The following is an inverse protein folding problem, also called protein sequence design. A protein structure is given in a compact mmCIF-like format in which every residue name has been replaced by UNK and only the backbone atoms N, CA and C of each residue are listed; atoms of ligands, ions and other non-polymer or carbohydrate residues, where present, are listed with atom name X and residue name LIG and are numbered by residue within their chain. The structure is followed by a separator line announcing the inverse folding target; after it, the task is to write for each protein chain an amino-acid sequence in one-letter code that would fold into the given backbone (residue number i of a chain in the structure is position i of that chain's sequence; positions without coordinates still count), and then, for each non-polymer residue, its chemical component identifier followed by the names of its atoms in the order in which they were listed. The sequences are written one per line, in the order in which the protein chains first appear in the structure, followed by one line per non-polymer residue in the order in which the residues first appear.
data_IF_151813504237
#
_entry.id   IF_151813504237
#
_cell.length_a   1.000
_cell.length_b   1.000
_cell.length_c   1.000
_cell.angle_alpha   90.00
_cell.angle_beta   90.00
_cell.angle_gamma   90.00
#
_symmetry.space_group_name_H-M   'P 1'
#
loop_
_entity.id
_entity.type
_entity.pdbx_description
1 polymer ?
#
# COMPACT_ATOMS: atom_id res chain seq x y z
N UNK A 1 22.69 5.80 24.81
CA UNK A 1 22.73 5.02 23.69
C UNK A 1 20.87 4.51 24.41
N UNK A 2 20.60 4.05 25.93
CA UNK A 2 19.52 3.58 26.53
C UNK A 2 17.90 4.15 25.59
N UNK A 3 18.16 5.32 25.62
CA UNK A 3 16.93 6.16 25.23
C UNK A 3 16.76 6.27 23.45
N UNK A 4 17.52 5.83 22.96
CA UNK A 4 17.73 5.89 21.40
C UNK A 4 17.18 4.44 20.61
N UNK A 5 17.81 3.29 21.44
CA UNK A 5 17.11 1.90 21.61
C UNK A 5 15.67 1.60 22.04
N UNK A 6 15.54 2.34 22.99
CA UNK A 6 13.83 2.25 23.40
C UNK A 6 13.00 2.97 22.59
N UNK A 7 13.58 4.08 21.91
CA UNK A 7 12.42 4.68 20.63
C UNK A 7 12.13 4.37 19.67
N UNK A 8 13.71 3.46 19.08
CA UNK A 8 13.43 3.04 17.89
C UNK A 8 12.72 0.85 17.82
N UNK A 9 12.77 0.82 19.29
CA UNK A 9 11.75 -0.12 19.55
C UNK A 9 10.09 0.20 19.45
N UNK A 10 10.24 1.14 20.37
CA UNK A 10 8.57 1.68 20.61
C UNK A 10 8.06 1.95 18.76
N UNK A 11 8.70 2.65 18.03
CA UNK A 11 8.64 2.94 17.17
C UNK A 11 8.15 1.41 15.75
N UNK A 12 8.78 0.96 16.02
CA UNK A 12 8.78 -0.29 15.12
C UNK A 12 6.85 -1.13 15.43
N UNK A 13 6.79 -1.42 16.82
CA UNK A 13 5.70 -1.74 17.37
C UNK A 13 5.06 -0.57 16.69
N UNK A 14 4.70 0.62 16.79
CA UNK A 14 3.80 1.42 16.40
C UNK A 14 3.14 1.43 14.78
N UNK A 15 4.71 1.24 14.33
CA UNK A 15 4.17 0.53 12.74
C UNK A 15 3.50 -0.60 12.77
N UNK A 16 4.13 -1.28 13.48
CA UNK A 16 3.33 -2.97 13.37
C UNK A 16 1.78 -2.68 13.75
N UNK A 17 1.41 -1.96 15.18
CA UNK A 17 -0.15 -1.92 15.40
C UNK A 17 -0.87 -1.11 13.80
N UNK A 18 0.18 -0.14 13.62
CA UNK A 18 -0.52 0.71 12.35
C UNK A 18 -1.31 -0.22 11.38
N UNK A 19 -0.33 -1.05 10.39
CA UNK A 19 -0.48 -1.87 9.89
C UNK A 19 -1.50 -2.62 10.03
N UNK A 20 -1.16 -3.34 11.23
CA UNK A 20 -2.33 -4.30 11.75
C UNK A 20 -3.51 -4.10 11.71
N UNK A 21 -3.91 -2.51 12.34
CA UNK A 21 -4.97 -1.88 12.19
C UNK A 21 -5.29 -1.77 10.79
N UNK A 22 -4.94 -1.59 9.87
CA UNK A 22 -4.97 -1.80 8.28
C UNK A 22 -5.81 -2.78 8.28
N UNK A 23 -4.68 -3.36 8.19
CA UNK A 23 -5.10 -5.41 7.91
C UNK A 23 -6.42 -5.33 8.27
N UNK A 24 -6.34 -5.38 9.61
CA UNK A 24 -7.44 -6.35 10.25
C UNK A 24 -9.08 -5.48 9.74
N UNK A 25 -8.98 -4.72 8.71
CA UNK A 25 -10.13 -3.29 8.31
C UNK A 25 -10.37 -4.12 6.89
N UNK A 26 -9.69 -4.54 5.95
CA UNK A 26 -9.63 -4.88 4.37
C UNK A 26 -10.49 -5.68 3.90
N UNK A 27 -10.63 -7.04 4.50
CA UNK A 27 -11.31 -7.89 4.56
C UNK A 27 -13.05 -7.14 4.80
N UNK A 28 -13.37 -6.53 5.24
CA UNK A 28 -14.85 -5.76 6.34
C UNK A 28 -15.06 -4.71 5.94
N UNK A 29 -14.90 -3.85 5.54
CA UNK A 29 -15.24 -2.30 5.06
C UNK A 29 -16.09 -2.39 4.12
N UNK A 30 -15.31 -2.85 2.97
CA UNK A 30 -16.82 -3.54 1.96
C UNK A 30 -17.60 -4.70 2.22
N UNK A 31 -17.71 -5.14 2.72
CA UNK A 31 -18.92 -5.94 3.57
C UNK A 31 -19.89 -4.91 4.80
N UNK A 32 -19.17 -3.96 5.25
CA UNK A 32 -19.95 -3.22 6.20
C UNK A 32 -21.04 -2.06 5.22
N UNK A 33 -20.15 -1.61 3.89
CA UNK A 33 -21.11 -0.47 3.09
C UNK A 33 -21.74 -1.64 2.42
N UNK A 34 -21.86 -2.73 2.08
CA UNK A 34 -22.77 -3.58 1.34
C UNK A 34 -23.97 -3.89 2.43
N UNK A 35 -23.80 -3.76 3.72
CA UNK A 35 -24.83 -3.76 5.11
C UNK A 35 -25.91 -2.76 4.64
N UNK A 36 -25.11 -1.51 4.65
CA UNK A 36 -25.63 -0.30 4.43
C UNK A 36 -26.59 -0.04 3.14
N UNK A 37 -25.96 -1.16 2.31
CA UNK A 37 -26.99 -0.82 0.96
C UNK A 37 -27.85 -2.06 0.67
N UNK A 38 -28.36 -2.78 1.51
CA UNK A 38 -29.57 -4.05 1.42
C UNK A 38 -28.95 -5.22 0.99
N UNK A 39 -27.17 -5.02 0.56
CA UNK A 39 -26.81 -6.05 -0.08
C UNK A 39 -26.34 -5.69 -1.58
N UNK A 40 -26.77 -4.75 -1.96
CA UNK A 40 -26.29 -3.80 -3.15
C UNK A 40 -24.84 -4.15 -4.15
N UNK A 41 -24.64 -5.23 -4.53
CA UNK A 41 -22.77 -5.23 -5.09
C UNK A 41 -22.16 -3.88 -5.94
N UNK A 42 -23.08 -3.81 -6.93
CA UNK A 42 -22.85 -2.81 -7.92
C UNK A 42 -22.23 -1.42 -7.11
N UNK A 43 -23.56 -1.30 -5.98
CA UNK A 43 -23.53 0.54 -5.30
C UNK A 43 -22.53 0.18 -4.47
N UNK A 44 -22.22 -0.70 -3.53
CA UNK A 44 -21.23 -1.43 -2.57
C UNK A 44 -20.26 -0.85 -3.04
N UNK A 45 -19.56 -1.43 -4.34
CA UNK A 45 -18.45 -0.91 -5.48
C UNK A 45 -17.80 0.62 -5.29
N UNK A 46 -19.19 1.25 -6.12
CA UNK A 46 -19.33 2.82 -5.92
C UNK A 46 -18.47 3.31 -4.66
N UNK A 47 -19.34 3.15 -3.50
CA UNK A 47 -19.34 3.93 -2.60
C UNK A 47 -17.92 3.48 -1.82
N UNK A 48 -17.81 2.59 -2.00
CA UNK A 48 -15.88 1.94 -1.50
C UNK A 48 -15.04 2.49 -2.08
N UNK A 49 -14.76 2.61 -3.54
CA UNK A 49 -13.80 3.15 -4.41
C UNK A 49 -13.88 4.37 -4.42
N UNK A 50 -15.05 5.09 -4.02
CA UNK A 50 -14.83 7.07 -3.47
C UNK A 50 -14.39 6.92 -2.30
N UNK A 51 -14.74 6.22 -1.05
CA UNK A 51 -14.63 6.37 0.17
C UNK A 51 -13.24 6.12 0.32
N UNK A 52 -12.32 4.78 -0.65
CA UNK A 52 -11.57 4.67 -0.56
C UNK A 52 -10.22 5.79 -1.28
N UNK A 53 -10.62 6.18 -2.53
CA UNK A 53 -10.21 7.42 -2.86
C UNK A 53 -10.15 8.56 -2.31
N UNK A 54 -10.88 8.97 -1.14
CA UNK A 54 -11.44 9.81 -0.64
C UNK A 54 -9.73 10.13 0.39
N UNK A 55 -9.84 8.95 0.98
CA UNK A 55 -8.97 8.57 2.33
C UNK A 55 -7.54 8.89 1.23
N UNK A 56 -7.12 8.02 0.10
CA UNK A 56 -5.84 8.37 -0.53
C UNK A 56 -5.82 9.79 -1.08
N UNK A 57 -6.55 10.68 -1.46
CA UNK A 57 -6.86 12.04 -1.72
C UNK A 57 -6.23 12.85 -0.36
N UNK A 58 -6.89 12.85 0.43
CA UNK A 58 -6.41 13.22 2.44
C UNK A 58 -5.20 12.98 2.37
N UNK A 59 -4.73 11.80 2.67
CA UNK A 59 -3.32 11.42 2.75
C UNK A 59 -2.37 12.30 1.67
N UNK A 60 -2.58 12.29 0.46
CA UNK A 60 -1.82 12.57 -0.37
C UNK A 60 -1.33 14.32 -0.39
N UNK A 61 -2.79 14.91 0.18
CA UNK A 61 -2.53 16.45 0.42
C UNK A 61 -2.11 17.11 1.65
N UNK A 62 -2.16 15.64 2.63
CA UNK A 62 -2.15 16.42 4.02
C UNK A 62 -0.57 15.51 4.51
N UNK A 63 -0.49 14.44 3.73
CA UNK A 63 1.18 14.12 4.56
C UNK A 63 2.34 14.91 4.38
N UNK A 64 2.28 15.89 2.93
CA UNK A 64 3.56 16.78 2.82
C UNK A 64 3.37 17.87 4.34
N UNK A 65 2.05 18.92 4.74
CA UNK A 65 1.63 19.56 5.55
C UNK A 65 2.09 18.64 7.15
N UNK A 66 1.72 17.71 7.56
CA UNK A 66 2.14 16.82 8.44
C UNK A 66 3.70 16.50 8.75
N UNK A 67 4.28 16.04 7.58
CA UNK A 67 6.07 16.24 7.50
C UNK A 67 6.77 17.44 7.94
N UNK A 68 5.98 18.17 7.03
CA UNK A 68 7.18 19.60 7.60
C UNK A 68 6.66 20.50 9.25
N UNK A 69 5.08 19.42 9.35
CA UNK A 69 4.87 20.36 11.21
C UNK A 69 5.77 19.44 11.91
N UNK A 70 6.06 17.82 11.06
CA UNK A 70 6.98 17.11 12.12
C UNK A 70 8.37 17.51 12.60
N UNK A 71 8.78 18.97 11.25
CA UNK A 71 9.70 18.56 11.06
C UNK A 71 9.82 19.88 12.08
N UNK A 72 8.95 21.06 12.39
CA UNK A 72 8.80 22.14 13.44
C UNK A 72 8.76 21.77 14.59
N UNK A 73 7.75 21.18 15.11
CA UNK A 73 7.05 20.81 16.51
C UNK A 73 8.16 19.54 17.12
N UNK A 74 8.45 18.98 15.93
CA UNK A 74 8.99 17.71 16.47
C UNK A 74 8.35 16.52 16.06
N UNK A 75 8.77 15.12 15.64
CA UNK A 75 8.31 14.03 15.52
C UNK A 75 7.41 13.42 16.34
N UNK A 76 7.55 13.27 17.74
CA UNK A 76 6.60 12.83 18.51
C UNK A 76 5.17 13.80 18.86
N UNK A 77 5.01 14.70 18.31
CA UNK A 77 3.76 15.38 18.77
C UNK A 77 3.04 14.52 17.52
N UNK A 78 3.43 14.62 16.37
CA UNK A 78 2.75 14.62 14.99
C UNK A 78 2.73 12.69 14.95
N UNK A 79 3.24 11.90 15.44
CA UNK A 79 2.85 11.19 15.85
C UNK A 79 2.02 10.41 16.69
N UNK A 80 1.77 11.00 18.19
CA UNK A 80 0.76 11.32 18.58
C UNK A 80 -0.72 11.42 18.29
N UNK A 81 -0.62 12.67 17.24
CA UNK A 81 -2.08 13.09 16.83
C UNK A 81 -2.38 12.40 15.80
N UNK A 82 -1.33 11.96 15.38
CA UNK A 82 -1.70 11.00 13.57
C UNK A 82 -2.26 9.48 14.23
N UNK A 83 -1.99 9.04 15.32
CA UNK A 83 -2.14 7.82 16.29
C UNK A 83 -3.69 8.12 16.64
N UNK A 84 -3.67 9.38 17.71
CA UNK A 84 -5.63 9.71 18.17
C UNK A 84 -6.20 9.56 16.73
N UNK A 85 -5.95 9.93 16.15
CA UNK A 85 -7.09 10.38 14.75
C UNK A 85 -7.46 9.31 14.01
N UNK A 86 -6.10 8.19 14.15
CA UNK A 86 -6.50 6.24 13.74
C UNK A 86 -7.65 6.06 14.73
N UNK A 87 -7.41 6.34 16.12
CA UNK A 87 -7.99 5.49 16.80
C UNK A 87 -9.35 5.75 16.77
N UNK A 88 -9.52 7.83 16.67
CA UNK A 88 -11.17 7.67 16.23
C UNK A 88 -11.34 7.44 14.91
N UNK A 89 -11.17 7.11 13.90
CA UNK A 89 -11.62 7.10 12.91
C UNK A 89 -12.48 5.52 13.03
N UNK A 90 -11.51 4.44 13.38
CA UNK A 90 -12.20 3.36 13.92
C UNK A 90 -13.08 3.36 14.94
N UNK A 91 -13.03 4.18 15.97
CA UNK A 91 -14.43 4.37 16.48
C UNK A 91 -15.45 4.67 15.62
N UNK A 92 -15.28 5.99 14.87
CA UNK A 92 -16.57 6.24 14.26
C UNK A 92 -16.88 4.96 13.34
N UNK A 93 -16.07 4.60 12.69
CA UNK A 93 -16.66 2.93 11.42
C UNK A 93 -17.38 1.99 12.58
N UNK A 94 -16.96 1.90 13.71
CA UNK A 94 -17.14 0.84 14.71
C UNK A 94 -18.75 1.51 15.02
N UNK A 95 -18.81 2.55 15.17
CA UNK A 95 -20.54 2.91 15.68
C UNK A 95 -21.36 3.63 14.60
N UNK A 96 -20.60 4.00 13.32
CA UNK A 96 -21.27 4.08 12.18
C UNK A 96 -22.52 3.97 12.33
N UNK A 97 -23.93 4.57 11.79
CA UNK A 97 -25.29 4.56 11.64
C UNK A 97 -25.48 4.29 10.25
N UNK A 98 -24.80 4.67 9.27
CA UNK A 98 -24.85 5.20 7.71
C UNK A 98 -23.37 5.34 6.95
N UNK A 99 -23.83 5.40 6.02
CA UNK A 99 -22.32 5.25 5.12
C UNK A 99 -21.59 6.51 5.40
N UNK A 100 -22.24 7.60 5.73
CA UNK A 100 -21.62 8.82 5.75
C UNK A 100 -20.39 9.28 6.84
N UNK A 101 -20.65 8.35 7.63
CA UNK A 101 -19.72 8.21 8.77
C UNK A 101 -18.42 7.46 8.50
N UNK A 102 -18.32 6.28 7.59
CA UNK A 102 -17.85 5.55 6.77
C UNK A 102 -16.64 6.65 6.10
N UNK A 103 -17.22 7.80 5.27
CA UNK A 103 -16.33 9.12 4.65
C UNK A 103 -15.79 9.90 5.70
N UNK A 104 -16.60 9.98 6.73
CA UNK A 104 -15.97 11.11 7.73
C UNK A 104 -14.68 10.57 8.47
N UNK A 105 -14.82 9.27 8.82
CA UNK A 105 -14.06 8.15 9.38
C UNK A 105 -12.26 8.45 8.47
N UNK A 106 -13.17 7.93 7.18
CA UNK A 106 -11.83 7.73 5.94
C UNK A 106 -11.35 9.15 5.75
N UNK A 107 -12.06 10.29 5.60
CA UNK A 107 -11.22 11.31 5.55
C UNK A 107 -10.42 11.92 6.63
N UNK A 108 -11.12 11.44 7.99
CA UNK A 108 -9.84 11.81 9.13
C UNK A 108 -8.89 11.13 8.77
N UNK A 109 -9.11 9.43 8.71
CA UNK A 109 -7.66 9.22 8.72
C UNK A 109 -6.81 9.35 7.90
N UNK A 110 -7.42 9.50 6.33
CA UNK A 110 -6.48 10.13 5.34
C UNK A 110 -5.47 11.50 5.94
N UNK A 111 -6.60 12.60 6.08
CA UNK A 111 -5.79 14.17 6.91
C UNK A 111 -4.40 13.37 8.59
N UNK A 112 -4.85 12.18 9.22
CA UNK A 112 -4.02 12.00 9.85
C UNK A 112 -3.10 10.78 9.83
N UNK A 113 -2.99 10.00 8.26
CA UNK A 113 -2.11 9.02 7.79
C UNK A 113 -0.58 9.75 7.15
N UNK A 114 0.20 10.72 8.20
CA UNK A 114 1.19 10.71 8.44
C UNK A 114 1.75 9.95 9.27
N UNK A 115 1.31 9.15 9.91
CA UNK A 115 1.85 8.12 11.36
C UNK A 115 3.02 7.87 10.27
N UNK A 116 3.09 6.47 9.14
CA UNK A 116 4.05 6.05 8.73
C UNK A 116 5.22 7.16 8.12
N UNK A 117 4.85 8.44 7.36
CA UNK A 117 6.00 9.44 6.94
C UNK A 117 6.93 9.79 8.27
N UNK A 118 5.69 10.31 9.50
CA UNK A 118 7.06 10.50 10.73
C UNK A 118 8.03 9.49 10.94
N UNK A 119 6.86 8.45 11.40
CA UNK A 119 7.88 7.53 11.63
C UNK A 119 9.30 6.88 11.29
N UNK A 120 8.89 7.39 9.43
CA UNK A 120 9.84 6.66 9.25
C UNK A 120 11.41 7.97 8.79
N UNK A 121 10.91 8.90 9.39
CA UNK A 121 11.90 10.30 9.84
C UNK A 121 12.32 10.24 10.90
N UNK A 122 11.62 9.65 12.08
CA UNK A 122 11.74 9.01 13.34
C UNK A 122 13.25 8.44 13.85
N UNK A 123 12.75 7.12 12.46
CA UNK A 123 14.32 5.98 12.30
C UNK A 123 15.23 6.90 11.59
N UNK A 124 14.74 7.57 10.94
CA UNK A 124 16.46 8.26 10.51
C UNK A 124 16.96 8.89 10.89
N UNK A 125 16.45 10.08 12.23
CA UNK A 125 16.97 10.49 12.85
C UNK A 125 17.93 10.07 14.17
N UNK A 126 17.33 8.25 14.74
CA UNK A 126 17.53 7.74 15.79
C UNK A 126 18.76 6.52 14.80
N UNK A 127 18.59 6.76 14.00
CA UNK A 127 19.73 5.49 13.38
C UNK A 127 21.34 6.43 12.66
N UNK A 128 22.11 5.83 12.82
CA UNK A 128 23.33 5.91 12.15
C UNK A 128 23.56 5.49 11.38
N UNK A 129 24.52 5.77 10.04
CA UNK A 129 25.07 5.27 8.55
C UNK A 129 25.19 3.58 8.99
N UNK A 130 25.43 3.47 9.71
CA UNK A 130 26.03 1.91 9.71
C UNK A 130 24.66 0.95 10.05
N UNK A 131 23.79 1.45 10.56
CA UNK A 131 21.90 0.37 11.31
C UNK A 131 21.63 1.31 10.55
N UNK A 132 21.45 2.68 9.90
CA UNK A 132 20.24 2.70 8.82
C UNK A 132 19.58 1.35 8.31
N UNK A 133 20.18 1.29 7.26
CA UNK A 133 19.55 -0.06 6.33
C UNK A 133 19.34 -1.78 7.35
N UNK A 134 19.62 -1.62 8.30
CA UNK A 134 18.92 -2.63 8.73
C UNK A 134 17.64 -2.50 9.94
N UNK A 135 17.71 -0.85 10.12
CA UNK A 135 16.93 -0.12 10.62
C UNK A 135 15.04 -0.22 10.15
N UNK A 136 15.65 0.20 8.71
CA UNK A 136 14.62 0.14 7.91
C UNK A 136 14.01 -0.99 7.01
N UNK A 137 15.21 -2.17 7.55
CA UNK A 137 14.68 -3.56 7.24
C UNK A 137 13.45 -4.57 8.28
N UNK A 138 13.82 -3.82 9.98
CA UNK A 138 12.91 -3.97 10.58
C UNK A 138 11.43 -3.19 9.82
N UNK A 139 11.32 -1.99 9.66
CA UNK A 139 10.16 -1.53 8.96
C UNK A 139 9.17 -1.89 7.98
N UNK A 140 10.09 -2.79 7.02
CA UNK A 140 9.33 -3.60 6.11
C UNK A 140 9.21 -4.85 6.92
N UNK A 141 9.69 -5.68 7.83
CA UNK A 141 9.28 -6.70 8.83
C UNK A 141 8.03 -6.43 9.37
N UNK A 142 8.08 -5.10 10.17
CA UNK A 142 6.75 -4.81 10.58
C UNK A 142 5.34 -4.97 9.24
N UNK A 143 5.70 -3.97 8.56
CA UNK A 143 4.60 -4.34 7.53
C UNK A 143 4.35 -5.49 7.00
N UNK A 144 5.22 -6.58 6.38
CA UNK A 144 5.02 -8.14 6.22
C UNK A 144 3.98 -8.74 7.18
N UNK A 145 4.40 -8.74 8.18
CA UNK A 145 3.59 -9.15 9.42
C UNK A 145 2.28 -8.78 9.89
N UNK A 146 2.22 -7.04 9.81
CA UNK A 146 1.02 -6.54 10.24
C UNK A 146 0.13 -6.66 8.76
N UNK A 147 0.49 -6.87 7.96
CA UNK A 147 -0.15 -7.44 6.68
C UNK A 147 -0.64 -9.35 6.41
N UNK A 148 0.76 -9.49 7.13
CA UNK A 148 0.34 -11.41 7.26
C UNK A 148 -1.34 -11.26 8.42
N UNK A 149 -0.97 -10.84 9.55
CA UNK A 149 -1.93 -11.51 10.72
C UNK A 149 -3.28 -10.12 10.46
N UNK A 150 -2.97 -9.09 9.69
CA UNK A 150 -4.30 -8.08 10.04
C UNK A 150 -5.40 -8.82 9.46
N UNK A 151 -5.74 -8.97 7.90
CA UNK A 151 -6.40 -9.13 7.33
C UNK A 151 -7.15 -11.13 7.91
N UNK A 152 -6.55 -11.92 8.60
CA UNK A 152 -6.61 -13.12 9.39
C UNK A 152 -7.21 -13.05 10.68
N UNK A 153 -6.83 -11.46 11.49
CA UNK A 153 -7.61 -11.60 12.54
C UNK A 153 -8.99 -10.71 12.18
N UNK A 154 -8.77 -9.70 11.06
CA UNK A 154 -10.26 -8.71 10.63
C UNK A 154 -11.20 -10.46 9.93
N UNK A 155 -10.55 -10.81 9.09
CA UNK A 155 -11.33 -11.90 9.57
C UNK A 155 -12.08 -12.90 9.92
N UNK A 156 -11.66 -13.33 11.06
CA UNK A 156 -11.46 -14.57 12.43
C UNK A 156 -12.76 -13.21 13.11
N UNK A 157 -12.24 -12.05 13.74
CA UNK A 157 -13.00 -10.95 13.90
C UNK A 157 -14.71 -10.59 13.60
N UNK A 158 -14.62 -10.06 12.11
CA UNK A 158 -15.42 -9.84 11.26
C UNK A 158 -16.56 -10.87 11.07
N UNK A 159 -16.09 -12.40 11.31
CA UNK A 159 -16.88 -13.44 11.34
C UNK A 159 -17.98 -13.75 12.23
N UNK A 160 -17.60 -13.59 13.54
CA UNK A 160 -18.45 -13.58 14.73
C UNK A 160 -19.14 -11.86 14.71
N UNK A 161 -18.55 -10.75 14.47
CA UNK A 161 -19.65 -9.80 14.25
C UNK A 161 -18.72 -8.21 13.27
N UNK A 162 -19.86 -8.17 12.03
CA UNK A 162 -18.69 -6.74 11.24
C UNK A 162 -18.12 -5.71 12.08
N UNK A 163 -18.94 -5.59 13.01
CA UNK A 163 -18.14 -3.89 13.40
C UNK A 163 -17.37 -4.36 14.66
N UNK A 164 -17.00 -5.72 15.23
CA UNK A 164 -16.12 -6.34 15.89
C UNK A 164 -14.45 -5.91 15.42
N UNK A 165 -14.21 -5.91 14.60
CA UNK A 165 -12.80 -5.72 13.76
C UNK A 165 -12.50 -4.42 14.24
N UNK A 166 -13.52 -3.50 14.01
CA UNK A 166 -13.30 -1.51 13.83
C UNK A 166 -12.65 -1.36 15.97
N UNK A 167 -13.84 -2.14 16.41
CA UNK A 167 -13.13 -1.76 18.14
C UNK A 167 -12.01 -2.47 18.43
N UNK A 168 -11.79 -3.63 17.92
CA UNK A 168 -10.67 -4.13 18.26
C UNK A 168 -8.87 -3.25 17.55
N UNK A 169 -9.37 -2.56 16.28
CA UNK A 169 -8.41 -1.57 16.05
C UNK A 169 -8.46 -0.90 16.25
N UNK A 170 -9.81 0.34 16.85
CA UNK A 170 -9.35 1.35 17.45
C UNK A 170 -8.66 1.21 18.83
N UNK A 171 -9.16 -0.17 19.77
CA UNK A 171 -8.42 -0.08 20.85
C UNK A 171 -6.75 -0.64 20.80
N UNK A 172 -6.52 -1.63 20.12
CA UNK A 172 -5.17 -0.98 19.63
C UNK A 172 -4.44 -0.17 19.19
N UNK A 173 -4.86 0.88 18.47
CA UNK A 173 -4.60 2.36 18.38
C UNK A 173 -4.74 3.33 19.31
N UNK A 174 -5.63 2.97 20.22
CA UNK A 174 -5.68 3.68 21.99
C UNK A 174 -4.30 3.05 22.70
N UNK A 175 -4.17 1.93 22.83
CA UNK A 175 -2.99 1.09 23.16
C UNK A 175 -1.74 1.80 22.85
N UNK A 176 -1.62 1.80 21.68
CA UNK A 176 -0.41 2.22 20.96
C UNK A 176 -0.39 3.85 21.01
N UNK A 177 -1.31 4.35 21.54
CA UNK A 177 -1.40 6.16 21.72
C UNK A 177 -0.87 6.41 23.17
N UNK A 178 -1.47 5.66 23.94
CA UNK A 178 -1.25 5.60 25.22
C UNK A 178 0.36 4.77 25.76
N UNK A 179 1.03 3.94 25.09
CA UNK A 179 2.33 3.52 25.38
C UNK A 179 3.19 4.88 24.75
N UNK A 180 2.58 5.10 23.43
CA UNK A 180 3.57 6.70 22.80
C UNK A 180 3.43 7.76 23.43
N UNK A 181 2.56 7.83 23.86
CA UNK A 181 2.49 9.44 25.04
C UNK A 181 3.51 9.61 26.48
N UNK A 182 3.23 7.50 26.94
CA UNK A 182 4.21 7.73 28.04
C UNK A 182 5.78 7.19 27.69
N UNK A 183 6.29 6.10 26.61
CA UNK A 183 7.49 5.81 26.31
C UNK A 183 7.85 6.48 25.24
N UNK A 184 7.43 6.91 24.42
CA UNK A 184 7.91 7.72 23.12
C UNK A 184 8.82 9.00 23.36
N UNK A 185 10.18 8.75 23.07
CA UNK A 185 11.10 10.26 23.45
C UNK A 185 10.74 10.91 22.25
N UNK A 186 11.17 12.52 21.98
CA UNK A 186 11.12 13.07 20.66
C UNK A 186 12.39 13.02 20.64
N UNK A 187 13.04 12.40 18.59
CA UNK A 187 14.14 12.27 18.42
C UNK A 187 14.44 13.45 17.53
N UNK A 188 13.68 14.78 17.56
CA UNK A 188 13.69 16.22 16.56
C UNK A 188 14.61 16.69 17.69
N UNK A 189 15.78 17.10 18.10
CA UNK A 189 16.35 18.10 18.60
C UNK A 189 15.87 19.48 18.51
N UNK A 190 15.90 20.05 19.12
CA UNK A 190 14.97 22.24 18.92
C UNK A 190 16.23 22.73 17.78
N UNK A 191 17.41 22.11 17.82
CA UNK A 191 18.46 22.94 16.94
C UNK A 191 18.02 22.42 15.46
N UNK A 192 17.80 21.11 15.32
CA UNK A 192 17.76 20.58 13.99
C UNK A 192 16.25 20.98 13.57
N UNK A 193 15.25 21.66 14.08
CA UNK A 193 13.68 21.72 13.67
C UNK A 193 13.94 23.09 12.58
N UNK A 194 12.99 23.12 11.56
CA UNK A 194 13.02 23.70 10.50
C UNK A 194 11.62 24.58 10.27
N UNK A 195 11.73 25.59 9.46
CA UNK A 195 10.61 26.19 9.69
C UNK A 195 9.97 25.70 8.23
N UNK A 196 8.24 26.19 8.67
CA UNK A 196 7.93 25.54 7.53
C UNK A 196 7.88 26.56 6.29
N UNK A 197 8.19 25.68 4.76
CA UNK A 197 8.21 26.54 3.90
C UNK A 197 6.92 25.50 2.65
N UNK A 198 6.17 26.78 2.54
CA UNK A 198 4.79 26.23 1.51
C UNK A 198 5.24 25.75 0.53
N UNK A 199 6.14 26.12 -0.32
CA UNK A 199 6.38 26.16 -1.37
C UNK A 199 7.34 24.60 -1.59
N UNK A 200 7.74 24.03 -0.51
CA UNK A 200 8.31 22.82 -0.23
C UNK A 200 7.46 21.46 -0.55
N UNK A 201 6.16 21.61 -0.16
CA UNK A 201 4.86 20.95 -0.13
C UNK A 201 4.18 20.31 -1.52
N UNK A 202 4.44 21.00 -2.33
CA UNK A 202 4.20 19.89 -4.30
C UNK A 202 4.90 18.88 -4.14
N UNK A 203 3.99 17.98 -3.94
CA UNK A 203 4.14 17.02 -4.32
C UNK A 203 4.34 16.37 -5.56
N UNK A 204 3.79 17.38 -6.52
CA UNK A 204 3.93 16.75 -8.19
C UNK A 204 5.59 17.28 -8.25
N UNK A 205 5.66 18.68 -7.92
CA UNK A 205 7.42 19.01 -8.36
C UNK A 205 8.33 18.05 -8.65
N UNK A 206 8.54 16.90 -7.54
CA UNK A 206 9.29 15.40 -7.68
C UNK A 206 8.93 14.84 -9.32
N UNK A 207 7.87 15.16 -9.99
CA UNK A 207 7.91 14.47 -11.32
C UNK A 207 8.60 14.72 -12.49
N UNK A 208 8.68 16.48 -12.38
CA UNK A 208 9.67 16.76 -13.38
C UNK A 208 10.78 16.04 -13.56
N UNK A 209 11.69 15.75 -12.47
CA UNK A 209 12.66 15.66 -12.22
C UNK A 209 13.28 14.20 -12.79
N UNK A 210 12.00 13.30 -13.31
CA UNK A 210 12.31 12.04 -13.47
C UNK A 210 12.53 12.66 -15.40
N UNK A 211 11.90 12.97 -15.64
CA UNK A 211 12.63 13.33 -17.37
C UNK A 211 14.41 13.99 -17.71
N UNK A 212 14.91 13.94 -16.67
CA UNK A 212 16.55 14.02 -16.24
C UNK A 212 16.93 12.85 -16.82
N UNK A 213 16.70 11.64 -17.02
CA UNK A 213 17.04 10.44 -16.43
C UNK A 213 16.24 9.79 -17.72
N UNK A 214 16.50 9.47 -18.53
CA UNK A 214 15.39 8.40 -19.80
C UNK A 214 15.20 7.06 -19.37
N UNK A 215 16.48 6.54 -19.17
CA UNK A 215 16.27 5.27 -18.34
C UNK A 215 15.08 4.73 -16.74
N UNK A 216 15.18 5.83 -15.47
CA UNK A 216 14.25 6.32 -15.39
C UNK A 216 12.60 6.68 -15.25
N UNK A 217 12.68 8.12 -16.54
CA UNK A 217 11.68 8.10 -17.14
C UNK A 217 10.70 7.15 -17.33
N UNK A 218 11.37 6.13 -18.30
CA UNK A 218 10.87 4.64 -19.06
C UNK A 218 10.56 3.63 -17.50
N UNK A 219 11.01 3.71 -16.54
CA UNK A 219 10.76 2.81 -15.75
C UNK A 219 9.79 3.13 -14.87
N UNK A 220 10.00 5.02 -14.44
CA UNK A 220 8.84 5.22 -13.74
C UNK A 220 7.30 4.87 -14.58
N UNK A 221 7.65 4.54 -15.83
CA UNK A 221 6.18 4.58 -16.89
C UNK A 221 5.35 3.59 -16.59
N UNK A 222 6.42 2.22 -17.09
CA UNK A 222 6.24 1.04 -16.76
C UNK A 222 5.70 0.91 -15.25
N UNK A 223 6.72 1.40 -14.18
CA UNK A 223 5.72 1.39 -12.64
C UNK A 223 4.74 2.11 -12.38
N UNK A 224 4.20 3.09 -12.73
CA UNK A 224 2.76 4.04 -13.00
C UNK A 224 1.73 2.49 -13.55
N UNK A 225 1.70 1.89 -14.43
CA UNK A 225 1.01 1.06 -14.59
C UNK A 225 0.68 -0.36 -14.51
N UNK A 226 2.20 -0.61 -13.74
CA UNK A 226 2.10 -1.68 -12.57
C UNK A 226 1.52 -1.45 -11.36
N UNK A 227 1.67 -0.51 -10.88
CA UNK A 227 1.12 0.00 -9.64
C UNK A 227 -0.10 0.06 -9.44
N UNK A 228 -1.05 0.70 -11.09
CA UNK A 228 -2.10 1.04 -11.32
C UNK A 228 -2.71 -0.70 -11.10
N UNK A 229 -2.38 -1.41 -11.76
CA UNK A 229 -2.88 -2.74 -11.75
C UNK A 229 -2.62 -3.56 -10.70
N UNK A 230 -1.95 -3.23 -10.11
CA UNK A 230 -1.24 -4.14 -8.67
C UNK A 230 -2.72 -3.27 -7.43
N UNK A 231 -2.69 -1.71 -7.20
CA UNK A 231 -3.69 -0.98 -6.61
C UNK A 231 -5.06 -1.53 -7.04
N UNK A 232 -5.38 -1.73 -8.06
CA UNK A 232 -6.75 -1.95 -8.44
C UNK A 232 -7.18 -3.61 -8.13
N UNK A 233 -6.30 -4.77 -8.06
CA UNK A 233 -6.64 -5.69 -7.49
C UNK A 233 -6.79 -6.08 -6.14
N UNK A 234 -5.91 -5.12 -5.11
CA UNK A 234 -5.94 -4.88 -3.95
C UNK A 234 -7.41 -3.83 -3.65
N UNK A 235 -7.69 -3.27 -4.46
CA UNK A 235 -9.44 -2.54 -4.21
C UNK A 235 -10.53 -3.50 -4.40
N UNK A 236 -10.63 -3.99 -5.45
CA UNK A 236 -11.46 -5.13 -5.62
C UNK A 236 -11.85 -5.78 -5.52
N UNK A 237 -10.62 -6.50 -5.41
CA UNK A 237 -10.62 -8.42 -4.05
C UNK A 237 -11.86 -8.48 -3.92
N UNK A 238 -12.25 -8.03 -2.25
CA UNK A 238 -13.02 -8.45 -1.55
C UNK A 238 -14.67 -8.26 -2.18
N UNK A 239 -14.85 -7.08 -2.70
CA UNK A 239 -16.46 -7.39 -3.61
C UNK A 239 -16.35 -8.09 -4.64
N UNK A 240 -15.65 -8.60 -5.01
CA UNK A 240 -15.02 -9.12 -6.52
C UNK A 240 -15.15 -11.19 -6.12
N UNK A 241 -14.36 -11.47 -5.01
CA UNK A 241 -14.85 -12.17 -4.18
C UNK A 241 -15.81 -12.88 -3.57
N UNK A 242 -16.47 -11.76 -2.99
CA UNK A 242 -17.54 -11.81 -2.05
C UNK A 242 -19.19 -12.00 -3.42
N UNK A 243 -18.80 -11.21 -4.66
CA UNK A 243 -19.72 -11.85 -5.73
C UNK A 243 -19.36 -12.25 -6.33
N UNK A 244 -18.08 -13.23 -6.77
CA UNK A 244 -18.08 -14.18 -7.78
C UNK A 244 -18.07 -15.38 -7.05
N UNK A 245 -17.94 -15.61 -6.02
CA UNK A 245 -17.77 -17.03 -4.81
C UNK A 245 -18.41 -17.38 -3.73
N UNK A 246 -18.99 -15.88 -3.24
CA UNK A 246 -20.11 -15.75 -2.62
C UNK A 246 -19.01 -15.91 -0.77
N UNK A 247 -17.70 -15.10 -1.19
CA UNK A 247 -16.87 -15.44 0.20
C UNK A 247 -17.11 -14.19 1.22
N UNK A 248 -17.21 -14.96 2.31
CA UNK A 248 -17.29 -14.03 3.68
C UNK A 248 -15.63 -13.27 3.90
N UNK A 249 -16.16 -12.38 5.14
CA UNK A 249 -14.59 -11.69 5.38
C UNK A 249 -13.98 -12.97 6.20
N UNK A 250 -13.89 -14.12 6.65
CA UNK A 250 -13.51 -15.20 7.14
C UNK A 250 -12.24 -15.65 6.38
N UNK A 251 -13.13 -16.57 4.75
CA UNK A 251 -12.07 -16.63 3.90
C UNK A 251 -11.42 -16.00 3.13
N UNK A 252 -11.85 -14.39 2.92
CA UNK A 252 -11.26 -13.38 2.45
C UNK A 252 -9.69 -12.99 3.19
N UNK A 253 -9.79 -13.29 4.52
CA UNK A 253 -8.68 -12.93 5.92
C UNK A 253 -8.13 -13.80 5.34
N UNK A 254 -8.45 -15.12 5.33
CA UNK A 254 -7.17 -16.19 5.00
C UNK A 254 -6.34 -16.11 3.76
N UNK A 255 -7.08 -15.90 2.95
CA UNK A 255 -6.46 -15.44 1.42
C UNK A 255 -5.71 -14.37 1.75
N UNK A 256 -6.06 -13.42 1.88
CA UNK A 256 -4.91 -12.44 2.50
C UNK A 256 -4.10 -12.60 2.97
N UNK A 257 -4.08 -13.51 4.26
CA UNK A 257 -3.16 -14.31 5.00
C UNK A 257 -1.84 -15.39 3.95
N UNK A 258 -2.37 -15.78 3.16
CA UNK A 258 -1.67 -16.55 2.42
C UNK A 258 -0.60 -15.80 1.20
N UNK A 259 -1.46 -14.63 0.31
CA UNK A 259 -0.98 -13.58 -0.04
C UNK A 259 0.30 -13.01 0.72
N UNK A 260 0.12 -12.70 2.21
CA UNK A 260 0.89 -12.11 3.42
C UNK A 260 2.34 -13.30 3.15
N UNK A 261 2.00 -14.15 3.60
CA UNK A 261 2.81 -15.48 3.60
C UNK A 261 3.70 -15.75 2.33
N UNK A 262 3.27 -15.47 0.70
CA UNK A 262 4.02 -15.49 -0.26
C UNK A 262 4.57 -14.84 -0.58
N UNK A 263 4.48 -13.24 -0.31
CA UNK A 263 4.97 -12.52 -0.33
C UNK A 263 6.35 -12.03 0.36
N UNK A 264 6.26 -12.66 1.75
CA UNK A 264 7.38 -13.01 2.68
C UNK A 264 8.11 -13.89 2.29
N UNK A 265 7.97 -15.18 1.63
CA UNK A 265 8.62 -16.21 1.05
C UNK A 265 9.56 -15.59 -0.53
N UNK A 266 8.42 -14.81 -0.71
CA UNK A 266 9.31 -14.34 -2.64
C UNK A 266 10.37 -13.42 -2.20
N UNK A 267 9.62 -12.11 -1.23
CA UNK A 267 10.30 -10.73 -1.59
C UNK A 267 11.54 -11.12 -0.62
N UNK A 268 11.28 -12.07 0.47
CA UNK A 268 12.37 -12.39 1.98
C UNK A 268 13.74 -13.63 1.26
N UNK A 269 13.29 -14.51 0.45
CA UNK A 269 14.19 -15.31 0.23
C UNK A 269 14.21 -15.36 -1.45
N UNK A 270 13.72 -15.00 -2.28
CA UNK A 270 13.29 -15.11 -4.05
C UNK A 270 14.40 -13.86 -4.50
N UNK A 271 14.02 -13.02 -4.25
CA UNK A 271 14.42 -11.91 -5.21
C UNK A 271 16.09 -12.08 -5.47
N UNK A 272 16.78 -11.96 -4.51
CA UNK A 272 18.04 -12.21 -4.01
C UNK A 272 18.65 -13.28 -5.37
N UNK A 273 18.30 -14.26 -4.95
CA UNK A 273 18.93 -15.58 -5.86
C UNK A 273 18.79 -15.45 -7.36
N UNK A 274 17.38 -15.22 -7.37
CA UNK A 274 16.92 -14.66 -8.81
C UNK A 274 17.36 -13.60 -9.92
N UNK A 275 17.52 -12.41 -9.12
CA UNK A 275 18.49 -11.39 -9.53
C UNK A 275 19.80 -11.60 -9.67
N UNK A 276 20.42 -12.59 -8.94
CA UNK A 276 22.00 -13.10 -8.86
C UNK A 276 22.21 -13.83 -10.05
N UNK A 277 21.29 -14.48 -10.46
CA UNK A 277 21.04 -15.74 -11.95
C UNK A 277 20.62 -15.26 -12.77
N UNK A 278 19.69 -14.37 -12.89
CA UNK A 278 19.16 -13.87 -14.85
C UNK A 278 18.93 -12.13 -14.60
N UNK A 279 19.76 -11.61 -13.65
CA UNK A 279 20.07 -9.86 -13.80
C UNK A 279 18.51 -9.30 -13.53
N UNK A 280 18.72 -8.36 -13.36
CA UNK A 280 17.47 -7.25 -12.44
C UNK A 280 16.59 -7.22 -13.94
N UNK A 281 17.46 -6.95 -14.87
CA UNK A 281 16.19 -6.62 -16.67
C UNK A 281 15.52 -7.93 -17.07
N UNK A 282 16.04 -9.38 -16.47
CA UNK A 282 15.33 -10.75 -16.74
C UNK A 282 14.29 -10.74 -15.82
N UNK A 283 14.60 -10.52 -14.43
CA UNK A 283 13.31 -10.24 -13.04
C UNK A 283 12.37 -9.28 -13.39
N UNK A 284 12.77 -8.52 -13.92
CA UNK A 284 11.09 -7.35 -14.21
C UNK A 284 10.54 -7.58 -15.01
N UNK A 285 10.86 -8.49 -16.00
CA UNK A 285 10.25 -9.02 -17.22
C UNK A 285 9.53 -10.00 -16.81
N UNK A 286 10.35 -10.95 -16.04
CA UNK A 286 9.81 -12.54 -15.68
C UNK A 286 8.66 -12.06 -15.02
N UNK A 287 8.43 -11.22 -13.68
CA UNK A 287 7.76 -10.61 -12.65
C UNK A 287 6.35 -9.97 -13.63
N UNK A 288 7.05 -9.06 -14.78
CA UNK A 288 5.75 -8.78 -15.33
C UNK A 288 4.41 -9.76 -16.17
N UNK A 289 5.42 -10.24 -16.37
CA UNK A 289 5.37 -11.49 -17.52
C UNK A 289 3.96 -12.51 -16.36
N UNK A 290 4.52 -13.08 -15.29
CA UNK A 290 3.58 -13.74 -14.07
C UNK A 290 2.62 -12.80 -13.87
N UNK A 291 2.57 -11.20 -13.73
CA UNK A 291 1.32 -10.72 -13.25
C UNK A 291 0.42 -10.37 -14.46
N UNK A 292 1.14 -10.58 -15.65
CA UNK A 292 0.21 -10.17 -16.63
C UNK A 292 -1.08 -11.60 -16.58
N UNK A 293 -0.41 -13.15 -16.43
CA UNK A 293 -0.86 -13.61 -16.80
C UNK A 293 -1.87 -14.51 -15.51
N UNK A 294 -1.31 -13.79 -14.07
CA UNK A 294 -2.31 -14.01 -12.96
C UNK A 294 -2.82 -13.25 -12.99
N UNK A 295 -2.86 -12.24 -13.76
CA UNK A 295 -4.64 -11.20 -13.58
C UNK A 295 -5.10 -11.65 -14.76
N UNK A 296 -4.98 -11.90 -15.75
CA UNK A 296 -5.98 -12.83 -16.94
C UNK A 296 -6.47 -13.95 -16.25
N UNK A 297 -5.50 -14.92 -15.24
CA UNK A 297 -6.39 -15.96 -14.73
C UNK A 297 -6.84 -15.95 -13.65
N UNK A 298 -7.05 -14.48 -12.83
CA UNK A 298 -8.13 -14.01 -11.64
C UNK A 298 -9.37 -13.94 -12.61
N UNK A 299 -8.95 -13.28 -13.42
CA UNK A 299 -10.00 -12.86 -14.32
C UNK A 299 -11.83 -13.79 -15.20
N UNK A 300 -10.32 -14.91 -15.22
CA UNK A 300 -10.99 -16.31 -15.82
C UNK A 300 -11.50 -17.05 -14.86
N UNK A 301 -11.22 -17.19 -13.99
CA UNK A 301 -11.14 -17.84 -12.44
C UNK A 301 -12.72 -18.35 -12.19
N UNK A 302 -13.74 -19.27 -12.18
CA UNK A 302 -15.23 -19.61 -12.18
C UNK A 302 -15.09 -20.36 -10.67
N UNK A 303 -14.05 -20.78 -10.07
CA UNK A 303 -14.20 -21.63 -8.87
C UNK A 303 -13.30 -20.63 -7.81
N UNK A 304 -14.06 -20.74 -6.64
CA UNK A 304 -12.96 -20.40 -5.80
C UNK A 304 -11.62 -21.36 -5.47
N UNK A 305 -11.60 -22.24 -5.39
CA UNK A 305 -10.37 -23.34 -5.32
C UNK A 305 -9.18 -22.71 -6.22
N UNK A 306 -9.39 -22.26 -7.53
CA UNK A 306 -8.50 -21.64 -8.50
C UNK A 306 -7.58 -20.59 -7.78
N UNK A 307 -8.59 -19.89 -6.91
CA UNK A 307 -7.53 -18.53 -6.45
C UNK A 307 -6.63 -19.05 -5.68
N UNK A 308 -6.02 -19.61 -4.59
CA UNK A 308 -5.10 -20.13 -3.96
C UNK A 308 -3.88 -20.61 -4.74
N UNK A 309 -4.34 -21.03 -5.84
CA UNK A 309 -3.20 -21.68 -6.75
C UNK A 309 -2.81 -20.40 -7.63
N UNK A 310 -3.72 -19.95 -7.90
CA UNK A 310 -2.92 -18.27 -8.89
C UNK A 310 -2.31 -17.66 -7.92
N UNK A 311 -2.58 -17.34 -6.91
CA UNK A 311 -1.43 -16.62 -5.58
C UNK A 311 -0.18 -17.38 -5.35
N UNK A 312 -0.15 -18.71 -5.04
CA UNK A 312 1.04 -19.61 -5.36
C UNK A 312 2.34 -19.10 -6.34
N UNK A 313 1.45 -19.04 -7.39
CA UNK A 313 2.06 -19.01 -8.96
C UNK A 313 2.15 -17.64 -9.08
N UNK A 314 1.59 -16.61 -8.72
CA UNK A 314 1.46 -15.44 -9.09
C UNK A 314 2.45 -14.46 -8.04
N UNK A 315 2.20 -15.01 -6.66
CA UNK A 315 3.16 -14.86 -6.35
C UNK A 315 5.04 -13.96 -6.62
N UNK A 316 5.13 -14.98 -7.44
CA UNK A 316 6.69 -14.81 -8.45
C UNK A 316 6.73 -12.88 -8.92
N UNK A 317 5.13 -12.98 -9.46
CA UNK A 317 5.64 -11.61 -9.79
C UNK A 317 5.40 -10.38 -8.92
N UNK A 318 5.49 -10.77 -7.72
CA UNK A 318 6.65 -9.90 -6.44
C UNK A 318 7.71 -9.17 -6.48
N UNK A 319 8.71 -9.83 -7.90
CA UNK A 319 9.98 -9.60 -7.92
C UNK A 319 10.27 -8.67 -8.76
N UNK A 320 8.86 -8.35 -9.57
CA UNK A 320 8.81 -7.32 -10.46
C UNK A 320 9.35 -5.18 -9.51
N UNK A 321 8.23 -5.57 -8.75
CA UNK A 321 8.48 -3.75 -8.33
C UNK A 321 9.68 -3.51 -7.48
N UNK A 322 10.14 -3.73 -6.60
CA UNK A 322 11.46 -3.86 -5.49
C UNK A 322 12.66 -4.31 -6.91
N UNK A 323 12.50 -5.22 -7.73
CA UNK A 323 14.14 -4.34 -8.61
C UNK A 323 13.89 -3.86 -9.83
N UNK A 324 12.91 -3.38 -9.87
CA UNK A 324 12.46 -1.70 -10.43
C UNK A 324 12.63 -0.52 -10.07
N UNK A 325 12.42 -0.44 -8.72
CA UNK A 325 13.08 0.67 -7.43
C UNK A 325 14.37 0.41 -7.37
N UNK A 326 15.09 -0.64 -7.53
CA UNK A 326 16.44 -1.24 -7.08
C UNK A 326 17.00 -0.72 -8.31
N UNK A 327 16.63 -0.57 -10.19
CA UNK A 327 17.11 -0.61 -11.07
C UNK A 327 17.73 1.01 -10.82
N UNK A 328 16.28 1.84 -10.54
CA UNK A 328 16.65 3.43 -10.28
C UNK A 328 17.33 3.82 -9.32
N UNK A 329 17.51 2.96 -8.58
CA UNK A 329 18.00 3.82 -7.48
C UNK A 329 19.43 3.33 -7.50
N UNK A 330 20.28 2.58 -8.38
CA UNK A 330 21.24 2.21 -9.17
C UNK A 330 21.77 2.98 -10.03
N UNK A 331 20.53 3.95 -10.73
CA UNK A 331 20.36 4.87 -12.03
C UNK A 331 20.66 6.32 -12.03
N UNK A 332 21.05 6.60 -10.74
CA UNK A 332 20.83 7.87 -10.66
C UNK A 332 21.87 8.60 -9.32
N UNK A 333 22.12 9.75 -9.42
CA UNK A 333 23.58 10.10 -8.56
C UNK A 333 22.51 10.01 -6.47
N UNK A 334 23.60 9.54 -5.74
CA UNK A 334 23.73 9.53 -4.37
C UNK A 334 22.37 10.94 -4.06
N UNK A 335 22.65 11.82 -4.34
CA UNK A 335 22.45 13.35 -4.18
C UNK A 335 21.30 13.47 -5.19
N UNK A 336 20.73 12.76 -5.66
CA UNK A 336 19.38 12.57 -6.76
C UNK A 336 18.13 11.73 -6.09
N UNK A 337 18.74 10.60 -5.77
CA UNK A 337 18.09 9.38 -5.05
C UNK A 337 16.99 10.19 -4.23
N UNK A 338 17.23 10.86 -3.06
CA UNK A 338 15.92 10.87 -2.24
C UNK A 338 14.64 12.01 -3.17
N UNK A 339 14.84 12.74 -4.49
CA UNK A 339 14.29 13.73 -5.05
C UNK A 339 13.75 12.33 -5.64
N UNK A 340 14.41 11.22 -6.78
CA UNK A 340 13.50 10.34 -7.55
C UNK A 340 12.81 9.45 -6.54
N UNK A 341 13.22 9.11 -5.27
CA UNK A 341 12.10 8.26 -4.49
C UNK A 341 10.71 8.78 -4.46
N UNK A 342 10.84 10.42 -3.95
CA UNK A 342 9.83 10.82 -3.70
C UNK A 342 8.93 11.05 -5.10
N UNK A 343 9.64 11.33 -6.17
CA UNK A 343 8.96 11.00 -7.67
C UNK A 343 7.89 9.62 -7.69
N UNK A 344 8.67 8.83 -7.16
CA UNK A 344 7.77 7.40 -7.40
C UNK A 344 6.85 6.91 -6.14
N UNK A 345 7.32 8.13 -5.25
CA UNK A 345 6.32 8.04 -4.19
C UNK A 345 4.64 8.75 -4.58
N UNK A 346 5.08 9.90 -5.26
CA UNK A 346 3.78 10.56 -6.17
C UNK A 346 3.15 9.90 -6.86
N UNK A 347 4.09 9.17 -7.30
CA UNK A 347 3.46 8.16 -8.55
C UNK A 347 2.23 6.87 -8.18
N UNK A 348 2.90 6.70 -6.94
CA UNK A 348 2.24 5.56 -6.24
C UNK A 348 0.73 5.76 -5.03
N UNK A 349 0.98 7.31 -5.17
CA UNK A 349 -0.06 8.58 -4.83
C UNK A 349 -1.27 8.34 -5.53
N UNK A 350 -0.76 8.66 -6.63
CA UNK A 350 -1.55 9.10 -7.72
C UNK A 350 -2.59 7.69 -8.06
N UNK A 351 -1.66 6.65 -7.64
CA UNK A 351 -2.51 5.03 -8.13
C UNK A 351 -3.18 4.85 -7.04
N UNK A 352 -3.12 5.21 -5.40
CA UNK A 352 -4.19 4.60 -4.96
C UNK A 352 -5.06 5.90 -4.74
N UNK A 353 -5.35 7.32 -5.85
CA UNK A 353 -6.33 8.04 -5.56
C UNK A 353 -7.23 7.16 -6.95
N UNK A 354 -6.82 6.97 -8.26
CA UNK A 354 -7.45 7.00 -9.31
C UNK A 354 -7.92 5.31 -9.23
N UNK A 355 -7.18 4.42 -8.83
CA UNK A 355 -6.83 2.83 -9.03
C UNK A 355 -8.81 2.26 -8.45
N UNK A 356 -8.99 2.55 -7.45
CA UNK A 356 -10.20 2.45 -6.42
C UNK A 356 -11.37 3.34 -7.36
N UNK A 357 -11.59 4.38 -8.25
CA UNK A 357 -12.18 4.91 -8.75
C UNK A 357 -12.80 4.02 -9.70
N UNK A 358 -11.31 3.56 -10.87
CA UNK A 358 -11.52 2.94 -12.37
C UNK A 358 -11.87 1.49 -11.81
N UNK A 359 -11.39 0.71 -11.33
CA UNK A 359 -10.91 -0.75 -10.69
C UNK A 359 -12.36 -0.94 -9.91
N UNK A 360 -12.54 -0.39 -9.13
CA UNK A 360 -13.94 -1.06 -8.06
C UNK A 360 -15.08 0.40 -8.55
N UNK A 361 -15.18 1.33 -8.41
CA UNK A 361 -16.38 2.02 -8.91
C UNK A 361 -16.81 2.24 -10.00
N UNK A 362 -15.73 2.28 -11.14
CA UNK A 362 -16.34 1.88 -12.20
C UNK A 362 -16.62 0.55 -13.28
N UNK A 363 -15.27 -0.31 -13.26
CA UNK A 363 -15.34 -1.24 -13.86
C UNK A 363 -16.52 -3.04 -12.85
N UNK A 364 -15.75 -3.13 -11.73
CA UNK A 364 -17.01 -3.60 -11.00
C UNK A 364 -18.19 -3.10 -11.09
N UNK A 365 -18.16 -2.25 -10.44
CA UNK A 365 -19.65 -1.56 -10.40
C UNK A 365 -20.67 -1.70 -11.58
N UNK A 366 -19.68 -1.03 -12.78
CA UNK A 366 -20.66 -1.32 -14.12
C UNK A 366 -20.88 -2.69 -14.23
N UNK A 367 -20.06 -3.70 -14.58
CA UNK A 367 -20.00 -4.83 -14.94
C UNK A 367 -20.21 -5.95 -13.93
N UNK A 368 -21.18 -5.50 -13.10
CA UNK A 368 -22.02 -6.15 -11.60
C UNK A 368 -23.28 -5.40 -11.78
N UNK A 369 -23.78 -4.30 -12.56
CA UNK A 369 -25.01 -3.79 -12.29
C UNK A 369 -25.97 -4.57 -13.62
N UNK A 370 -26.74 -4.20 -12.97
CA UNK A 370 -28.25 -4.90 -14.05
C UNK A 370 -27.85 -3.79 -15.63
N UNK A 371 -27.23 -2.79 -15.50
CA UNK A 371 -27.12 -1.95 -16.95
C UNK A 371 -26.06 -2.85 -17.76
N UNK A 372 -25.60 -3.70 -17.19
CA UNK A 372 -24.46 -4.28 -17.75
C UNK A 372 -24.39 -5.02 -19.39
N UNK A 373 -23.58 -5.32 -20.88
CA UNK A 373 -24.50 -5.40 -21.45
C UNK A 373 -24.32 -7.30 -21.29
N UNK A 374 -23.24 -7.48 -20.51
CA UNK A 374 -23.00 -8.74 -20.67
C UNK A 374 -22.08 -8.81 -18.74
N UNK A 375 -22.58 -9.44 -18.14
CA UNK A 375 -21.79 -9.91 -16.83
C UNK A 375 -20.76 -10.32 -16.64
N UNK A 376 -19.64 -9.25 -16.06
CA UNK A 376 -18.35 -9.63 -16.31
C UNK A 376 -17.59 -9.24 -15.19
N UNK A 377 -17.72 -9.73 -13.94
CA UNK A 377 -17.02 -9.27 -13.07
C UNK A 377 -15.52 -9.11 -12.35
N UNK A 378 -14.79 -9.93 -13.84
CA UNK A 378 -13.88 -10.30 -14.11
C UNK A 378 -12.75 -9.20 -14.61
N UNK A 379 -13.77 -7.90 -15.17
CA UNK A 379 -13.16 -6.82 -16.14
C UNK A 379 -11.92 -6.02 -15.11
N UNK A 380 -11.80 -6.04 -14.57
CA UNK A 380 -10.85 -4.87 -13.31
C UNK A 380 -9.70 -5.96 -13.71
N UNK A 381 -9.60 -7.25 -13.47
CA UNK A 381 -8.42 -8.40 -13.87
C UNK A 381 -7.80 -7.94 -15.00
N UNK A 382 -9.13 -7.61 -15.95
CA UNK A 382 -8.34 -7.75 -17.65
C UNK A 382 -8.02 -6.61 -17.76
N UNK A 383 -8.32 -5.34 -17.51
CA UNK A 383 -7.82 -4.25 -17.61
C UNK A 383 -6.63 -4.26 -17.06
N UNK A 384 -6.47 -4.80 -15.20
CA UNK A 384 -4.93 -5.10 -14.74
C UNK A 384 -3.84 -6.24 -15.43
N UNK A 385 -4.29 -6.89 -16.72
CA UNK A 385 -3.38 -7.72 -17.24
C UNK A 385 -3.18 -6.93 -18.31
N UNK A 386 -4.02 -6.25 -19.01
CA UNK A 386 -3.58 -5.50 -20.18
C UNK A 386 -2.39 -4.16 -19.74
N UNK A 387 -2.71 -3.33 -18.33
CA UNK A 387 -1.70 -2.65 -17.82
C UNK A 387 0.16 -3.13 -17.52
N UNK A 388 -0.15 -4.48 -17.02
CA UNK A 388 0.99 -5.03 -16.74
C UNK A 388 1.58 -5.04 -18.12
N UNK A 389 0.79 -6.08 -19.46
CA UNK A 389 1.40 -6.09 -20.94
C UNK A 389 1.75 -4.25 -21.62
N UNK A 390 1.10 -3.30 -20.92
CA UNK A 390 1.69 -2.03 -21.56
C UNK A 390 2.82 -1.91 -21.05
N UNK A 391 3.13 -2.01 -19.72
CA UNK A 391 4.55 -2.08 -18.94
C UNK A 391 5.88 -2.78 -19.38
N UNK A 392 5.53 -3.92 -19.56
CA UNK A 392 5.77 -5.06 -20.43
C UNK A 392 6.79 -4.77 -21.51
N UNK A 393 5.84 -3.69 -22.78
CA UNK A 393 5.86 -3.49 -23.94
C UNK A 393 6.95 -2.30 -23.61
N UNK A 394 6.49 -1.51 -22.56
CA UNK A 394 7.27 -0.26 -22.43
C UNK A 394 8.78 -0.63 -21.89
N UNK A 395 9.06 -1.66 -21.12
CA UNK A 395 9.95 -1.92 -20.38
C UNK A 395 10.88 -2.62 -21.46
N UNK A 396 10.61 -3.83 -22.53
CA UNK A 396 11.03 -4.47 -23.53
C UNK A 396 11.70 -3.17 -24.83
N UNK A 397 11.11 -2.32 -25.14
CA UNK A 397 11.46 -0.89 -25.61
C UNK A 397 12.74 0.05 -25.43
N UNK A 398 12.48 -0.21 -23.55
CA UNK A 398 13.28 0.72 -23.15
C UNK A 398 14.55 -0.29 -23.15
N UNK A 399 14.60 -1.40 -22.72
CA UNK A 399 15.60 -2.05 -22.45
C UNK A 399 16.44 -2.63 -23.98
N UNK A 400 15.88 -2.48 -25.36
CA UNK A 400 16.62 -2.68 -26.19
C UNK A 400 17.16 -1.37 -26.49
N UNK A 401 16.85 -0.06 -26.45
CA UNK A 401 17.09 0.91 -26.45
C UNK A 401 18.65 2.02 -26.07
N UNK A 402 18.22 1.13 -24.47
CA UNK A 402 19.27 1.48 -23.41
C UNK A 402 20.26 0.13 -22.84
N UNK A 403 21.47 0.02 -23.54
CA UNK A 403 21.80 -2.00 -23.46
C UNK A 403 22.43 -1.73 -22.11
N UNK A 404 22.57 -3.07 -21.58
CA UNK A 404 23.29 -2.87 -20.09
C UNK A 404 24.94 -2.75 -20.21
N UNK A 405 24.85 -2.13 -19.40
CA UNK A 405 26.56 -1.26 -18.88
C UNK A 405 27.41 -2.83 -18.94
N UNK A 406 28.19 -3.07 -19.43
CA UNK A 406 28.74 -4.04 -19.09
C UNK A 406 29.72 -4.65 -17.62
N UNK A 407 29.38 -3.50 -17.17
CA UNK A 407 30.47 -3.44 -15.15
C UNK A 407 29.30 -4.29 -14.44
N UNK A 408 28.12 -5.15 -14.56
CA UNK A 408 27.34 -5.39 -13.92
C UNK A 408 27.94 -7.68 -13.71
N UNK A 409 29.15 -7.38 -14.01
CA UNK A 409 29.34 -9.08 -13.33
C UNK A 409 31.16 -8.55 -12.78
N UNK A 410 31.06 -8.77 -11.06
CA UNK A 410 32.17 -9.11 -10.51
C UNK A 410 31.51 -9.01 -9.25
#
# INVERSE_FOLDING_TARGET
MRTRQAGMFFILVTLFIDILGIGIIVPILPELIKEFLGGNDAQAAIYYGVIISTYATMQFLCAPILGALSDRYGRRPIILVSLFGLATDYLIQGWAPSIWWLFLGRTIAGIMGASITTANAYIADVSTPETRAQNFGFVGAAFGLGFLFGPVLGGLLGNIHLRLPFFVAAGLALVNWFYGFFVLPESLAPEHRSTVSWRKMNPLASLRRLGAYPLVAGLAVAFLFASMAQRGLENVWVLYAGFRYGWGPLTNGLLLGLVGVMAVLVQGLLIKPVVARIGERRTITMGLTVSTLAFLAYGLASQGWMVPIIVVFGALAGVAIPTIQGLVAGAVLPSEQGKIHAAFTSLTSLTAIFSPLIFTAGLFSFFTSDAAPIMLPGAPFFLGSVLFGVSLVVLARLFRRIPASPTAKA
#
